data_IF_791557438967
#
_entry.id   IF_791557438967
#
_cell.length_a   1.000
_cell.length_b   1.000
_cell.length_c   1.000
_cell.angle_alpha   90.00
_cell.angle_beta   90.00
_cell.angle_gamma   90.00
#
_symmetry.space_group_name_H-M   'P 1'
#
loop_
_entity.id
_entity.type
_entity.pdbx_description
1 polymer ?
#
# COMPACT_ATOMS: atom_id res chain seq x y z
N UNK A 1 7.63 12.23 -24.35
CA UNK A 1 8.12 12.52 -23.30
C UNK A 1 7.42 12.23 -22.08
N UNK A 2 7.94 11.82 -21.06
CA UNK A 2 7.28 11.44 -19.95
C UNK A 2 7.37 12.92 -19.11
N UNK A 3 5.89 12.95 -18.41
CA UNK A 3 5.36 14.61 -17.84
C UNK A 3 6.52 14.26 -16.48
N UNK A 4 6.85 15.49 -16.30
CA UNK A 4 7.56 16.06 -15.01
C UNK A 4 7.00 15.52 -13.94
N UNK A 5 7.28 14.98 -12.83
CA UNK A 5 6.69 14.92 -11.37
C UNK A 5 6.32 16.06 -10.84
N UNK A 6 5.43 15.89 -10.02
CA UNK A 6 5.18 17.34 -9.14
C UNK A 6 6.01 17.81 -8.14
N UNK A 7 6.35 18.90 -7.56
CA UNK A 7 7.27 19.18 -6.33
C UNK A 7 7.05 18.02 -5.43
N UNK A 8 6.17 18.10 -5.28
CA UNK A 8 5.36 17.14 -3.49
C UNK A 8 6.31 15.74 -3.98
N UNK A 9 5.65 15.36 -4.97
CA UNK A 9 6.16 13.81 -5.16
C UNK A 9 7.04 13.71 -5.32
N UNK A 10 8.04 14.56 -6.23
CA UNK A 10 9.62 14.45 -5.96
C UNK A 10 10.43 14.36 -4.84
N UNK A 11 9.93 15.21 -3.97
CA UNK A 11 10.01 15.46 -2.57
C UNK A 11 10.17 13.89 -1.93
N UNK A 12 8.80 13.37 -1.94
CA UNK A 12 8.50 12.15 -1.25
C UNK A 12 9.36 11.18 -1.47
N UNK A 13 9.55 11.42 -2.85
CA UNK A 13 10.63 9.96 -3.37
C UNK A 13 12.00 10.19 -2.89
N UNK A 14 12.66 11.16 -2.61
CA UNK A 14 13.61 11.79 -2.39
C UNK A 14 14.31 11.30 -0.82
N UNK A 15 13.07 11.58 0.13
CA UNK A 15 12.50 11.41 1.47
C UNK A 15 13.31 9.78 1.60
N UNK A 16 11.87 9.20 0.85
CA UNK A 16 11.69 7.93 1.04
C UNK A 16 13.13 7.01 0.87
N UNK A 17 13.74 7.72 -0.28
CA UNK A 17 15.29 6.87 -0.83
C UNK A 17 16.17 7.08 0.63
N UNK A 18 16.26 8.45 1.32
CA UNK A 18 17.16 9.06 1.79
C UNK A 18 16.51 8.19 3.04
N UNK A 19 15.58 7.80 3.36
CA UNK A 19 15.37 6.72 4.60
C UNK A 19 15.70 5.54 4.48
N UNK A 20 15.14 4.88 3.60
CA UNK A 20 15.60 3.21 2.93
C UNK A 20 17.52 3.10 3.46
N UNK A 21 17.94 4.87 2.45
CA UNK A 21 19.09 4.12 2.67
C UNK A 21 20.10 4.20 3.75
N UNK A 22 19.31 5.02 4.92
CA UNK A 22 19.65 5.38 6.09
C UNK A 22 19.46 3.79 6.86
N UNK A 23 17.96 3.01 6.66
CA UNK A 23 17.89 1.99 7.68
C UNK A 23 18.68 0.66 6.74
N UNK A 24 18.85 1.08 6.03
CA UNK A 24 19.72 -0.53 5.13
C UNK A 24 20.85 -0.32 5.01
N UNK A 25 21.24 0.94 5.11
CA UNK A 25 22.90 1.62 4.68
C UNK A 25 22.99 0.96 3.33
N UNK A 26 22.30 0.78 2.32
CA UNK A 26 22.55 0.64 0.78
C UNK A 26 21.69 0.92 0.04
N UNK A 27 21.54 1.53 -1.13
CA UNK A 27 21.01 2.08 -2.21
C UNK A 27 19.25 1.16 -2.28
N UNK A 28 18.34 2.21 -2.02
CA UNK A 28 16.78 1.06 -2.13
C UNK A 28 16.77 0.73 -3.59
N UNK A 29 15.50 -0.04 -3.29
CA UNK A 29 14.66 -0.14 -4.89
C UNK A 29 13.70 0.38 -5.07
N UNK A 30 13.22 0.55 -6.40
CA UNK A 30 11.85 1.12 -6.67
C UNK A 30 10.80 0.26 -5.89
N UNK A 31 10.88 -0.57 -5.88
CA UNK A 31 9.45 -1.50 -5.06
C UNK A 31 10.01 -1.53 -3.10
N UNK A 32 11.04 -1.17 -2.87
CA UNK A 32 11.12 -0.97 -1.73
C UNK A 32 10.23 0.80 -1.31
N UNK A 33 10.55 2.16 -2.06
CA UNK A 33 10.37 2.94 -1.94
C UNK A 33 9.04 2.80 -2.34
N UNK A 34 8.06 1.82 -3.13
CA UNK A 34 6.60 1.63 -2.94
C UNK A 34 6.21 1.06 -1.96
N UNK A 35 6.79 0.15 -1.07
CA UNK A 35 6.35 -0.32 0.23
C UNK A 35 6.26 0.98 1.20
N UNK A 36 7.54 1.69 1.22
CA UNK A 36 7.55 2.54 2.55
C UNK A 36 5.80 3.70 2.24
N UNK A 37 5.83 3.82 0.95
CA UNK A 37 5.30 4.89 0.89
C UNK A 37 3.78 4.85 0.28
N UNK A 38 3.63 3.35 0.41
CA UNK A 38 2.09 2.86 -0.31
C UNK A 38 1.63 2.90 -1.57
N UNK A 39 2.43 2.67 -2.47
CA UNK A 39 2.30 3.04 -3.60
C UNK A 39 2.35 1.32 -4.41
N UNK A 40 1.33 1.38 -5.80
CA UNK A 40 1.58 0.18 -6.75
C UNK A 40 3.51 0.11 -7.33
N UNK A 41 3.69 -0.83 -7.37
CA UNK A 41 5.11 -0.75 -7.69
C UNK A 41 5.58 -0.23 -9.20
N UNK A 42 4.76 -0.30 -9.88
CA UNK A 42 4.53 0.38 -11.56
C UNK A 42 4.58 1.76 -11.15
N UNK A 43 3.82 2.28 -10.62
CA UNK A 43 3.44 4.03 -10.45
C UNK A 43 5.18 4.84 -9.74
N UNK A 44 5.52 3.83 -8.36
CA UNK A 44 7.22 3.82 -7.75
C UNK A 44 7.78 4.01 -8.97
N UNK A 45 8.25 3.03 -9.97
CA UNK A 45 9.01 2.89 -10.82
C UNK A 45 9.35 4.15 -11.60
N UNK A 46 7.77 4.22 -12.39
CA UNK A 46 7.82 5.73 -13.07
C UNK A 46 7.79 6.85 -12.68
N UNK A 47 7.97 7.18 -11.57
CA UNK A 47 7.99 8.52 -10.84
C UNK A 47 10.05 8.30 -10.58
N UNK A 48 10.30 6.92 -10.39
CA UNK A 48 11.66 7.11 -10.03
C UNK A 48 12.20 7.47 -11.17
N UNK A 49 11.60 6.42 -12.21
CA UNK A 49 12.27 7.00 -13.90
C UNK A 49 12.19 8.14 -14.20
N UNK A 50 11.02 9.21 -13.81
CA UNK A 50 10.84 10.45 -14.52
C UNK A 50 12.05 11.43 -13.43
N UNK A 51 12.23 11.31 -12.04
CA UNK A 51 13.21 11.91 -11.32
C UNK A 51 14.88 11.30 -11.76
N UNK A 52 14.85 9.98 -12.52
CA UNK A 52 15.72 9.95 -12.50
C UNK A 52 16.33 10.49 -14.08
N UNK A 53 15.19 11.00 -14.82
CA UNK A 53 15.49 11.50 -16.46
C UNK A 53 16.05 13.34 -16.17
N UNK A 54 15.16 13.68 -14.67
CA UNK A 54 15.61 15.02 -14.80
C UNK A 54 17.13 15.43 -13.71
N UNK A 55 17.90 14.05 -13.22
CA UNK A 55 19.35 13.96 -12.61
C UNK A 55 19.27 14.17 -11.20
N UNK A 56 18.09 13.99 -10.76
CA UNK A 56 17.32 14.30 -9.18
C UNK A 56 17.72 12.97 -8.88
N UNK A 57 17.25 12.04 -9.36
CA UNK A 57 17.59 10.49 -8.75
C UNK A 57 18.60 9.86 -9.70
N UNK A 58 19.55 9.30 -9.10
CA UNK A 58 20.64 8.36 -10.00
C UNK A 58 20.08 6.98 -10.04
N UNK A 59 19.83 6.70 -11.18
CA UNK A 59 19.43 4.96 -11.30
C UNK A 59 20.35 3.97 -11.57
N UNK A 60 20.71 2.86 -10.69
CA UNK A 60 21.73 1.96 -10.91
C UNK A 60 21.25 1.03 -11.68
N UNK A 61 21.18 0.69 -12.78
CA UNK A 61 20.77 -0.57 -13.76
C UNK A 61 21.55 -2.15 -13.25
N UNK A 62 21.63 -3.50 -12.32
CA UNK A 62 22.51 -4.31 -12.18
C UNK A 62 21.42 -5.70 -13.28
N UNK A 63 21.93 -6.35 -14.52
CA UNK A 63 21.38 -7.39 -14.33
C UNK A 63 20.42 -8.52 -13.23
N UNK A 64 20.25 -7.89 -12.11
CA UNK A 64 18.96 -8.66 -11.48
C UNK A 64 18.32 -8.00 -10.66
N UNK A 65 18.72 -6.06 -10.19
CA UNK A 65 18.03 -5.52 -9.59
C UNK A 65 18.02 -4.04 -10.03
N UNK A 66 17.04 -3.00 -9.87
CA UNK A 66 17.68 -1.78 -9.93
C UNK A 66 17.77 -1.21 -8.98
N UNK A 67 18.63 -0.14 -8.61
CA UNK A 67 18.86 0.18 -7.47
C UNK A 67 18.97 2.04 -7.37
N UNK A 68 18.48 2.72 -6.54
CA UNK A 68 17.99 4.46 -6.34
C UNK A 68 19.07 5.13 -5.77
N UNK A 69 19.38 6.05 -6.30
CA UNK A 69 20.55 6.64 -5.49
C UNK A 69 19.96 8.35 -5.43
N UNK A 70 20.26 9.43 -4.61
CA UNK A 70 19.96 10.24 -5.04
C UNK A 70 20.88 11.09 -5.69
N UNK A 71 20.81 11.42 -6.70
CA UNK A 71 21.37 12.34 -7.50
C UNK A 71 21.81 13.90 -7.59
N UNK A 72 21.37 14.63 -8.16
CA UNK A 72 21.25 16.43 -7.83
C UNK A 72 19.89 16.72 -7.17
N UNK A 73 19.69 17.05 -6.06
CA UNK A 73 18.60 16.97 -5.18
C UNK A 73 18.13 18.48 -5.81
N UNK A 74 19.17 19.62 -5.77
CA UNK A 74 18.86 20.65 -5.98
C UNK A 74 18.08 21.15 -7.02
N UNK A 75 17.96 20.13 -7.93
CA UNK A 75 16.92 19.98 -9.20
C UNK A 75 15.14 19.89 -8.61
N UNK A 76 14.74 19.38 -7.54
CA UNK A 76 13.70 19.59 -7.34
C UNK A 76 13.12 20.63 -7.11
N UNK A 77 13.89 21.97 -6.84
CA UNK A 77 13.40 23.04 -7.51
C UNK A 77 12.59 23.41 -8.58
N UNK A 78 13.33 22.60 -9.44
CA UNK A 78 12.84 23.07 -10.84
C UNK A 78 11.57 22.44 -10.85
N UNK A 79 10.77 21.27 -10.37
CA UNK A 79 9.99 21.14 -10.67
C UNK A 79 8.63 21.53 -10.61
N UNK A 80 7.27 21.25 -11.32
CA UNK A 80 6.45 22.04 -11.56
C UNK A 80 5.45 21.95 -9.83
N UNK A 81 4.80 22.47 -9.64
CA UNK A 81 3.94 22.31 -8.56
C UNK A 81 2.86 21.99 -8.49
N UNK A 82 2.41 21.68 -9.79
CA UNK A 82 1.43 20.42 -10.30
C UNK A 82 1.68 19.99 -10.80
N UNK A 83 1.45 18.47 -10.80
CA UNK A 83 1.72 17.45 -12.25
C UNK A 83 0.84 17.50 -12.91
N UNK A 84 1.36 17.05 -14.69
CA UNK A 84 0.90 16.92 -15.63
C UNK A 84 0.28 15.63 -15.34
N UNK A 85 0.98 14.39 -14.78
CA UNK A 85 1.05 13.32 -14.50
C UNK A 85 0.25 12.78 -13.48
N UNK A 86 -0.27 11.95 -13.44
CA UNK A 86 -1.44 11.09 -11.78
C UNK A 86 -0.04 11.50 -10.45
N UNK A 87 -0.62 11.86 -9.36
CA UNK A 87 0.54 12.47 -8.79
C UNK A 87 0.27 10.91 -7.57
N UNK A 88 1.23 11.41 -6.74
CA UNK A 88 0.85 10.55 -5.66
C UNK A 88 -0.50 10.52 -4.76
N UNK A 89 -0.28 11.66 -4.77
CA UNK A 89 -1.89 11.62 -3.99
C UNK A 89 -3.35 11.63 -4.23
N UNK A 90 -3.21 11.36 -5.78
CA UNK A 90 -3.97 10.82 -6.76
C UNK A 90 -4.22 9.61 -6.52
N UNK A 91 -3.22 8.57 -6.63
CA UNK A 91 -3.02 7.45 -6.64
C UNK A 91 -3.86 7.03 -5.35
N UNK A 92 -2.70 7.19 -4.31
CA UNK A 92 -3.36 7.29 -2.71
C UNK A 92 -5.32 7.35 -3.01
N UNK A 93 -5.71 8.34 -3.16
CA UNK A 93 -7.63 8.57 -3.27
C UNK A 93 -7.63 7.73 -4.20
N UNK A 94 -7.76 7.14 -5.36
CA UNK A 94 -7.94 5.98 -6.10
C UNK A 94 -7.67 4.48 -5.69
N UNK A 95 -6.67 4.37 -4.91
CA UNK A 95 -6.72 3.38 -4.02
C UNK A 95 -7.26 3.20 -2.53
N UNK A 96 -7.99 4.16 -2.22
CA UNK A 96 -8.90 4.73 -1.20
C UNK A 96 -10.35 3.92 -1.21
N UNK A 97 -10.90 4.62 -2.71
CA UNK A 97 -11.45 4.42 -3.18
C UNK A 97 -12.24 3.10 -3.57
N UNK A 98 -11.43 2.65 -4.33
CA UNK A 98 -11.17 1.05 -4.82
C UNK A 98 -11.28 -0.09 -3.25
N UNK A 99 -10.90 0.41 -2.62
CA UNK A 99 -10.70 -0.42 -1.00
C UNK A 99 -12.03 -0.44 -0.55
N UNK A 100 -12.81 0.85 -0.72
CA UNK A 100 -13.67 1.64 0.20
C UNK A 100 -14.69 0.23 -1.09
N UNK A 101 -14.72 0.63 -2.14
CA UNK A 101 -15.99 -0.14 -3.22
C UNK A 101 -15.94 -1.61 -2.62
N UNK A 102 -14.05 -1.97 -2.64
CA UNK A 102 -14.61 -3.71 -2.20
C UNK A 102 -15.28 -4.14 -0.82
N UNK A 103 -14.65 -2.94 0.32
CA UNK A 103 -14.96 -3.49 2.01
C UNK A 103 -16.88 -3.25 1.59
N UNK A 104 -17.24 -2.34 0.94
CA UNK A 104 -19.05 -1.91 0.89
C UNK A 104 -19.20 -3.90 0.15
N UNK A 105 -18.51 -4.03 -1.33
CA UNK A 105 -19.24 -4.96 -1.96
C UNK A 105 -18.99 -6.41 -0.78
N UNK A 106 -17.92 -6.30 -0.18
CA UNK A 106 -17.94 -7.47 0.92
C UNK A 106 -18.61 -7.83 1.87
N UNK A 107 -19.04 -6.12 2.47
CA UNK A 107 -19.77 -6.09 3.65
C UNK A 107 -21.79 -6.42 2.94
N UNK A 108 -21.68 -5.88 1.43
CA UNK A 108 -23.06 -6.26 1.01
C UNK A 108 -23.56 -7.89 0.93
N UNK A 109 -21.80 -8.22 0.34
CA UNK A 109 -22.17 -9.70 0.29
C UNK A 109 -22.55 -10.81 1.80
N UNK A 110 -21.60 -9.83 2.66
CA UNK A 110 -21.76 -10.75 4.15
C UNK A 110 -23.03 -9.77 4.59
N UNK A 111 -23.97 -9.61 4.51
CA UNK A 111 -25.09 -8.87 4.87
C UNK A 111 -26.01 -9.49 4.05
N UNK A 112 -25.52 -10.44 3.07
CA UNK A 112 -26.93 -11.66 2.01
C UNK A 112 -27.35 -12.03 3.03
N UNK A 113 -28.38 -12.88 2.59
CA UNK A 113 -29.03 -14.15 3.77
C UNK A 113 -27.96 -15.08 4.02
N UNK A 114 -27.08 -15.46 3.10
CA UNK A 114 -26.20 -16.69 3.19
C UNK A 114 -25.25 -16.77 4.82
N UNK A 115 -24.99 -15.14 4.80
CA UNK A 115 -24.01 -14.99 5.94
C UNK A 115 -25.35 -14.80 7.12
N UNK A 116 -26.65 -13.97 7.33
CA UNK A 116 -27.34 -14.21 8.26
C UNK A 116 -27.69 -16.23 8.38
N UNK A 117 -27.89 -16.63 7.65
CA UNK A 117 -27.70 -18.53 7.75
C UNK A 117 -26.61 -18.92 8.14
N UNK A 118 -25.49 -18.57 8.01
CA UNK A 118 -24.37 -18.91 8.71
C UNK A 118 -23.98 -18.50 10.37
N UNK A 119 -24.49 -17.34 10.31
CA UNK A 119 -24.23 -17.02 11.49
C UNK A 119 -25.34 -17.42 12.67
N UNK A 120 -26.60 -17.57 12.39
CA UNK A 120 -27.46 -18.37 12.56
C UNK A 120 -27.31 -20.15 12.88
N UNK A 121 -26.89 -20.93 11.94
CA UNK A 121 -26.39 -22.37 12.28
C UNK A 121 -25.48 -22.35 13.40
N UNK A 122 -24.46 -21.41 13.42
CA UNK A 122 -23.28 -21.23 14.36
C UNK A 122 -23.47 -20.72 15.83
N UNK A 123 -24.80 -20.12 16.08
CA UNK A 123 -25.71 -20.07 17.00
C UNK A 123 -26.32 -21.15 17.60
N UNK A 124 -27.03 -21.68 16.77
CA UNK A 124 -27.55 -23.02 17.05
C UNK A 124 -27.10 -24.23 17.54
N UNK A 125 -25.96 -24.30 16.35
CA UNK A 125 -24.75 -25.12 16.99
C UNK A 125 -24.37 -25.11 18.57
N UNK A 126 -23.76 -23.98 18.51
CA UNK A 126 -23.33 -23.37 19.96
C UNK A 126 -24.41 -23.70 21.48
N UNK A 127 -25.76 -23.36 20.80
CA UNK A 127 -26.92 -23.30 21.85
C UNK A 127 -27.11 -25.70 21.87
N UNK A 128 -26.38 -26.25 21.01
CA UNK A 128 -26.78 -27.58 21.09
C UNK A 128 -26.01 -27.98 21.99
N UNK A 129 -24.37 -27.30 21.83
CA UNK A 129 -23.39 -27.75 22.24
C UNK A 129 -23.44 -27.47 23.81
N UNK A 130 -23.77 -26.14 24.18
CA UNK A 130 -24.03 -25.94 25.06
C UNK A 130 -25.31 -26.88 26.73
N UNK A 131 -26.49 -26.85 25.59
CA UNK A 131 -27.34 -27.35 25.94
C UNK A 131 -26.92 -29.83 26.20
N UNK A 132 -25.87 -29.83 25.35
CA UNK A 132 -25.49 -30.91 25.51
C UNK A 132 -24.48 -31.11 26.99
N UNK A 133 -23.73 -29.86 27.32
CA UNK A 133 -22.91 -29.69 28.27
C UNK A 133 -23.68 -29.71 29.93
N UNK A 134 -24.78 -29.11 29.68
CA UNK A 134 -25.70 -29.37 30.90
C UNK A 134 -26.52 -30.68 30.92
N UNK A 135 -26.85 -31.23 29.97
CA UNK A 135 -27.37 -32.61 30.29
C UNK A 135 -26.32 -33.34 30.87
N UNK A 136 -24.66 -33.33 30.71
CA UNK A 136 -23.73 -34.57 31.13
C UNK A 136 -23.44 -34.75 32.50
N UNK A 137 -24.38 -33.74 33.00
CA UNK A 137 -24.26 -33.59 34.22
C UNK A 137 -23.41 -32.36 35.42
N UNK A 138 -23.32 -32.40 36.37
CA UNK A 138 -22.90 -31.04 36.97
C UNK A 138 -21.08 -31.28 36.67
N UNK A 139 -21.05 -29.71 36.20
CA UNK A 139 -19.97 -29.27 35.96
C UNK A 139 -19.22 -29.81 36.77
N UNK A 140 -17.38 -29.96 36.81
CA UNK A 140 -16.32 -30.69 37.21
C UNK A 140 -15.76 -29.06 38.14
N UNK A 141 -16.39 -28.16 37.69
CA UNK A 141 -16.28 -26.83 38.32
C UNK A 141 -17.07 -26.64 39.93
N UNK A 142 -17.94 -27.38 40.05
CA UNK A 142 -18.68 -26.77 41.18
C UNK A 142 -17.90 -27.32 42.66
#
# INVERSE_FOLDING_TARGET
MAAKPAYEDGHLIVGAVRVLTHRAAKPPTPEDVADLLGLAPDFARNLVRALGEEGILRVVENPFEIRVEIGDYLKLEDLPRESEAPSIKDELDDFMKRKKKEVEEAEKMLSSDEIEKKKKEKLDRLEEEMKKLKRKGPSPFR
#
